data_IF_182278440960
#
_entry.id   IF_182278440960
#
_cell.length_a   1.000
_cell.length_b   1.000
_cell.length_c   1.000
_cell.angle_alpha   90.00
_cell.angle_beta   90.00
_cell.angle_gamma   90.00
#
_symmetry.space_group_name_H-M   'P 1'
#
loop_
_entity.id
_entity.type
_entity.pdbx_description
1 polymer ?
#
# COMPACT_ATOMS: atom_id res chain seq x y z
N UNK A 1 -31.57 11.51 35.31
CA UNK A 1 -31.01 11.17 33.74
C UNK A 1 -29.43 11.48 33.32
N UNK A 2 -28.48 10.93 34.44
CA UNK A 2 -27.41 11.23 33.78
C UNK A 2 -26.51 10.74 32.67
N UNK A 3 -26.55 12.18 31.42
CA UNK A 3 -26.11 11.84 30.19
C UNK A 3 -24.73 12.44 30.25
N UNK A 4 -24.29 12.38 30.80
CA UNK A 4 -22.98 12.96 30.68
C UNK A 4 -21.77 12.03 30.49
N UNK A 5 -21.33 11.68 29.06
CA UNK A 5 -20.11 11.27 28.98
C UNK A 5 -19.16 12.27 29.53
N UNK A 6 -18.09 11.95 30.05
CA UNK A 6 -16.80 12.87 30.27
C UNK A 6 -16.08 12.21 29.39
N UNK A 7 -15.72 13.82 28.62
CA UNK A 7 -14.46 13.79 27.61
C UNK A 7 -13.69 13.41 28.34
N UNK A 8 -12.76 12.74 27.37
CA UNK A 8 -11.18 12.16 27.92
C UNK A 8 -10.29 12.88 26.97
N UNK A 9 -9.31 14.09 27.52
CA UNK A 9 -8.50 14.65 26.44
C UNK A 9 -7.52 13.91 26.84
N UNK A 10 -6.58 13.29 25.75
CA UNK A 10 -5.27 12.98 25.69
C UNK A 10 -4.65 13.41 25.20
N UNK A 11 -2.72 13.89 25.50
CA UNK A 11 -1.64 14.58 24.95
C UNK A 11 -0.53 13.60 25.01
N UNK A 12 0.38 13.36 24.42
CA UNK A 12 1.59 13.01 24.51
C UNK A 12 2.41 13.50 23.51
N UNK A 13 3.76 14.20 23.97
CA UNK A 13 5.08 14.29 23.07
C UNK A 13 6.26 13.69 23.16
N UNK A 14 6.86 13.27 22.55
CA UNK A 14 7.91 12.03 22.93
C UNK A 14 9.02 12.05 21.65
N UNK A 15 10.16 11.47 21.98
CA UNK A 15 11.30 11.12 21.19
C UNK A 15 11.59 10.30 21.22
N UNK A 16 11.79 9.48 20.11
CA UNK A 16 11.82 7.84 19.65
C UNK A 16 13.44 8.12 18.47
N UNK A 17 14.43 7.35 19.22
CA UNK A 17 15.35 6.78 18.47
C UNK A 17 15.12 5.58 17.48
N UNK A 18 15.98 5.99 15.97
CA UNK A 18 15.67 4.42 15.82
C UNK A 18 17.30 4.11 14.91
N UNK A 19 18.24 3.42 15.35
CA UNK A 19 19.25 3.27 14.67
C UNK A 19 19.83 2.83 13.84
N UNK A 20 20.75 2.84 12.90
CA UNK A 20 21.07 2.38 11.47
C UNK A 20 20.99 1.09 11.30
N UNK A 21 20.32 0.24 10.46
CA UNK A 21 20.26 -1.22 10.87
C UNK A 21 21.71 -2.11 9.86
N UNK A 22 22.72 -1.01 9.23
CA UNK A 22 23.69 -1.49 9.04
C UNK A 22 24.73 -1.79 10.31
N UNK A 23 25.65 -3.18 10.70
CA UNK A 23 26.37 -3.48 11.67
C UNK A 23 27.72 -2.16 11.43
N UNK A 24 28.40 -1.34 11.99
CA UNK A 24 29.58 -0.89 11.84
C UNK A 24 29.23 -0.18 10.30
N UNK A 25 28.18 0.48 10.25
CA UNK A 25 27.93 1.49 9.01
C UNK A 25 28.40 2.12 9.21
N UNK A 26 28.96 3.13 9.87
CA UNK A 26 30.01 3.85 10.28
C UNK A 26 31.42 4.26 9.98
N UNK A 27 32.00 2.44 9.43
CA UNK A 27 33.18 2.43 9.15
C UNK A 27 33.13 2.15 8.00
N UNK A 28 34.03 2.02 6.80
CA UNK A 28 34.53 1.46 5.45
C UNK A 28 34.46 -0.12 5.64
N UNK A 29 33.51 -0.79 5.46
CA UNK A 29 33.86 -2.15 4.72
C UNK A 29 33.85 -2.46 4.09
N UNK A 30 35.06 -3.77 4.13
CA UNK A 30 34.94 -4.51 2.83
C UNK A 30 34.77 -5.99 2.39
N UNK A 31 34.49 -6.36 1.43
CA UNK A 31 33.82 -7.51 0.77
C UNK A 31 35.37 -8.37 0.56
N UNK A 32 35.23 -9.41 0.53
CA UNK A 32 35.79 -10.36 0.13
C UNK A 32 35.21 -11.13 -1.11
N UNK A 33 36.10 -12.25 -1.33
CA UNK A 33 35.66 -12.98 -2.63
C UNK A 33 35.45 -12.45 -4.50
N UNK A 34 36.36 -11.21 -4.23
CA UNK A 34 36.53 -11.18 -5.82
C UNK A 34 37.82 -11.97 -6.08
N UNK A 35 38.02 -12.30 -7.06
CA UNK A 35 39.02 -13.20 -7.94
C UNK A 35 39.98 -11.89 -8.73
N UNK A 36 41.31 -11.78 -8.19
CA UNK A 36 42.14 -10.82 -9.20
C UNK A 36 43.18 -12.06 -9.45
N UNK A 37 43.27 -12.37 -10.89
CA UNK A 37 44.51 -13.31 -11.75
C UNK A 37 44.60 -14.39 -10.94
N UNK A 38 43.52 -15.23 -10.45
CA UNK A 38 43.15 -16.33 -9.50
C UNK A 38 43.28 -16.39 -7.87
N UNK A 39 43.71 -15.09 -7.35
CA UNK A 39 44.27 -15.02 -6.03
C UNK A 39 42.77 -14.23 -5.77
N UNK A 40 43.03 -14.67 -4.48
CA UNK A 40 41.42 -13.94 -3.63
C UNK A 40 42.11 -12.21 -3.02
N UNK A 41 41.05 -11.34 -3.60
CA UNK A 41 41.24 -9.89 -3.16
C UNK A 41 40.18 -9.63 -2.21
N UNK A 42 40.43 -8.17 -1.90
CA UNK A 42 39.42 -7.74 -1.33
C UNK A 42 39.16 -6.31 -1.28
N UNK A 43 38.23 -5.90 -1.78
CA UNK A 43 37.70 -4.14 -1.94
C UNK A 43 36.94 -3.65 -0.70
N UNK A 44 36.75 -2.09 -1.08
CA UNK A 44 36.27 -1.30 0.05
C UNK A 44 34.98 -1.63 -0.64
N UNK A 45 33.66 -1.49 -0.29
CA UNK A 45 32.38 -1.91 -0.04
C UNK A 45 31.14 -0.68 0.15
N UNK A 46 32.01 -0.37 0.96
CA UNK A 46 31.19 1.16 1.64
C UNK A 46 32.43 2.09 2.45
N UNK A 47 31.57 3.17 1.91
CA UNK A 47 32.35 4.43 2.09
C UNK A 47 32.12 5.08 3.51
N UNK A 48 33.21 5.26 4.28
CA UNK A 48 32.97 5.49 5.81
C UNK A 48 31.97 6.83 6.14
N UNK A 49 31.62 6.64 7.34
CA UNK A 49 30.62 7.89 7.55
C UNK A 49 30.44 7.92 8.88
N UNK A 50 31.73 8.82 9.85
CA UNK A 50 32.14 8.85 11.42
C UNK A 50 31.00 9.29 11.91
N UNK A 51 30.28 10.30 11.12
CA UNK A 51 29.30 11.50 11.37
C UNK A 51 27.90 10.55 11.46
N UNK A 52 27.66 9.19 11.40
CA UNK A 52 26.76 8.66 10.76
C UNK A 52 25.95 8.56 12.16
N UNK A 53 24.60 9.23 12.88
CA UNK A 53 23.50 9.20 13.97
C UNK A 53 22.14 8.79 13.86
N UNK A 54 21.47 8.08 14.35
CA UNK A 54 20.60 7.72 14.74
C UNK A 54 19.10 8.71 14.03
N UNK A 55 18.69 8.09 13.19
CA UNK A 55 17.00 8.60 13.03
C UNK A 55 16.48 9.42 14.38
N UNK A 56 15.93 11.01 14.40
CA UNK A 56 15.10 10.89 15.38
C UNK A 56 13.58 11.25 15.30
N UNK A 57 12.93 10.35 15.58
CA UNK A 57 11.17 10.51 15.62
C UNK A 57 10.84 11.45 16.90
N UNK A 58 10.39 12.56 16.38
CA UNK A 58 8.98 13.78 17.19
C UNK A 58 7.70 13.05 17.01
N UNK A 59 7.08 12.77 18.08
CA UNK A 59 5.52 12.31 18.15
C UNK A 59 4.83 13.20 18.93
N UNK A 60 4.22 13.53 18.17
CA UNK A 60 2.81 14.61 18.97
C UNK A 60 1.99 13.85 18.17
N UNK A 61 0.84 13.09 19.78
CA UNK A 61 -0.04 12.20 19.54
C UNK A 61 -1.26 13.50 20.53
N UNK A 62 -2.64 13.43 19.97
CA UNK A 62 -3.56 14.53 20.20
C UNK A 62 -4.68 13.56 20.40
N UNK A 63 -5.94 12.88 21.56
CA UNK A 63 -6.64 12.12 21.61
C UNK A 63 -8.10 12.74 21.96
N UNK A 64 -8.67 12.54 21.94
CA UNK A 64 -10.12 12.73 22.60
C UNK A 64 -11.04 11.44 22.32
N UNK A 65 -11.46 10.87 23.49
CA UNK A 65 -12.37 10.00 24.04
C UNK A 65 -13.98 10.76 24.53
N UNK A 66 -14.69 10.23 23.55
CA UNK A 66 -16.60 10.82 24.09
C UNK A 66 -17.27 9.19 24.31
N UNK A 67 -18.16 9.34 25.44
CA UNK A 67 -19.28 8.61 25.30
C UNK A 67 -20.72 9.09 25.51
N UNK A 68 -21.13 8.43 24.56
CA UNK A 68 -22.85 9.55 24.58
C UNK A 68 -23.95 8.30 25.28
N UNK A 69 -24.97 8.88 25.97
CA UNK A 69 -26.15 8.12 26.41
C UNK A 69 -25.35 6.29 26.70
N UNK A 70 -24.33 6.25 26.73
CA UNK A 70 -23.75 5.04 27.10
C UNK A 70 -24.14 4.02 26.25
N UNK A 71 -23.89 4.39 24.52
CA UNK A 71 -24.31 3.79 23.62
C UNK A 71 -23.97 4.38 22.11
N UNK A 72 -22.70 5.48 22.72
CA UNK A 72 -22.09 5.98 21.08
C UNK A 72 -20.64 6.33 22.13
N UNK A 73 -19.68 5.45 21.43
CA UNK A 73 -18.46 5.83 21.81
C UNK A 73 -17.35 6.24 20.76
N UNK A 74 -17.16 6.90 20.78
CA UNK A 74 -15.93 8.31 19.48
C UNK A 74 -14.45 8.10 20.32
N UNK A 75 -13.54 7.44 19.56
CA UNK A 75 -12.57 7.70 20.01
C UNK A 75 -11.68 8.59 18.56
N UNK A 76 -11.19 10.15 18.63
CA UNK A 76 -10.41 10.70 17.92
C UNK A 76 -9.20 11.14 18.07
N UNK A 77 -8.57 10.62 16.92
CA UNK A 77 -6.68 10.94 17.23
C UNK A 77 -6.19 11.22 16.38
N UNK A 78 -5.57 12.53 16.42
CA UNK A 78 -4.99 13.27 15.64
C UNK A 78 -3.31 13.31 16.22
N UNK A 79 -2.51 12.38 15.03
CA UNK A 79 -0.93 12.30 15.21
C UNK A 79 0.23 13.10 13.93
N UNK A 80 0.99 13.84 14.48
CA UNK A 80 2.07 14.10 13.61
C UNK A 80 3.06 13.73 14.35
N UNK A 81 4.09 13.17 13.22
CA UNK A 81 5.48 12.71 13.04
C UNK A 81 6.45 13.10 12.14
N UNK A 82 7.59 14.14 12.99
CA UNK A 82 8.30 14.39 12.07
C UNK A 82 9.95 13.39 12.29
N UNK A 83 10.02 12.75 11.46
CA UNK A 83 11.73 11.92 11.49
C UNK A 83 12.35 12.89 10.90
N UNK A 84 14.00 12.86 11.78
CA UNK A 84 14.64 14.20 11.12
C UNK A 84 16.01 13.20 11.17
N UNK A 85 17.10 13.97 10.73
CA UNK A 85 18.58 12.98 10.53
C UNK A 85 17.84 11.15 9.88
N UNK A 86 16.78 11.58 8.56
CA UNK A 86 16.39 9.63 8.08
C UNK A 86 17.80 9.25 7.65
N UNK A 87 18.03 8.32 7.85
CA UNK A 87 19.31 7.18 7.02
C UNK A 87 19.21 6.80 5.65
N UNK A 88 19.44 7.52 4.94
CA UNK A 88 19.37 7.11 3.40
C UNK A 88 20.45 7.04 2.87
N UNK A 89 20.47 6.48 1.79
CA UNK A 89 21.74 5.94 0.59
C UNK A 89 21.55 7.03 -0.22
N UNK A 90 22.39 7.84 -0.19
CA UNK A 90 22.44 8.71 -1.46
C UNK A 90 23.36 8.70 -2.11
N UNK A 91 22.64 8.45 -3.62
CA UNK A 91 23.57 8.39 -5.12
C UNK A 91 25.04 9.35 -4.97
N UNK A 92 25.96 8.70 -5.04
CA UNK A 92 26.97 9.52 -5.70
C UNK A 92 27.48 8.82 -7.20
N UNK A 93 28.21 10.04 -7.54
CA UNK A 93 28.96 9.59 -8.95
C UNK A 93 29.79 8.61 -8.37
N UNK A 94 29.67 7.74 -9.64
CA UNK A 94 30.12 6.34 -10.04
C UNK A 94 31.73 6.76 -10.05
N UNK A 95 32.39 7.69 -10.54
CA UNK A 95 33.82 8.13 -10.22
C UNK A 95 34.51 8.36 -8.90
N UNK A 96 33.76 7.77 -8.22
CA UNK A 96 34.35 8.08 -6.36
C UNK A 96 34.86 6.31 -6.31
N UNK A 97 34.24 5.40 -6.86
CA UNK A 97 34.21 3.81 -7.34
C UNK A 97 32.88 3.39 -6.38
N UNK A 98 32.02 4.40 -5.64
CA UNK A 98 30.75 3.68 -4.93
C UNK A 98 29.25 4.28 -5.77
N UNK A 99 28.69 3.50 -5.47
CA UNK A 99 27.44 3.93 -6.21
C UNK A 99 26.49 4.90 -5.02
N UNK A 100 26.58 4.15 -4.01
CA UNK A 100 26.09 5.49 -2.80
C UNK A 100 26.45 5.08 -1.42
N UNK A 101 26.13 6.46 -0.76
CA UNK A 101 26.98 6.54 0.95
C UNK A 101 25.79 6.90 1.71
N UNK A 102 25.98 6.35 2.56
CA UNK A 102 24.72 5.83 3.94
C UNK A 102 25.22 7.36 4.52
N UNK A 103 24.14 7.75 4.83
CA UNK A 103 24.11 9.30 5.76
C UNK A 103 22.88 9.64 6.69
N UNK A 104 22.85 10.69 7.32
CA UNK A 104 21.60 11.14 8.00
C UNK A 104 21.18 12.05 6.74
N UNK A 105 20.16 12.26 6.24
CA UNK A 105 19.86 12.92 4.96
C UNK A 105 18.61 12.66 5.36
N UNK A 106 18.22 14.21 5.23
CA UNK A 106 16.59 14.56 5.46
C UNK A 106 15.65 14.71 6.25
N UNK A 107 14.77 15.00 6.22
CA UNK A 107 13.22 15.32 6.98
C UNK A 107 11.94 14.44 6.53
N UNK A 108 11.55 13.76 6.51
CA UNK A 108 9.83 12.96 6.60
C UNK A 108 8.98 13.75 7.41
N UNK A 109 7.67 14.03 7.00
CA UNK A 109 6.56 14.04 8.19
C UNK A 109 6.00 13.35 7.40
N UNK A 110 5.18 12.39 8.22
CA UNK A 110 3.74 11.92 8.66
C UNK A 110 2.70 12.33 10.06
N UNK A 111 1.57 12.46 9.31
CA UNK A 111 0.41 13.51 9.92
C UNK A 111 -1.26 13.07 9.32
N UNK A 112 -1.82 12.83 10.52
CA UNK A 112 -3.17 12.15 9.86
C UNK A 112 -4.31 11.95 11.06
N UNK A 113 -5.23 11.20 11.12
CA UNK A 113 -6.26 11.41 12.44
C UNK A 113 -6.70 9.92 11.91
N UNK A 114 -6.94 9.42 12.94
CA UNK A 114 -7.61 8.08 13.28
C UNK A 114 -9.10 8.17 14.01
N UNK A 115 -10.51 7.40 13.58
CA UNK A 115 -11.14 7.55 14.42
C UNK A 115 -11.83 5.95 14.69
N UNK A 116 -12.05 5.92 15.43
CA UNK A 116 -12.92 4.82 16.31
C UNK A 116 -14.39 5.16 16.48
N UNK A 117 -15.50 4.88 15.78
CA UNK A 117 -16.41 4.74 16.49
C UNK A 117 -17.66 3.59 16.77
N UNK A 118 -17.38 3.08 18.09
CA UNK A 118 -18.56 2.27 18.18
C UNK A 118 -19.77 2.58 18.93
N UNK A 119 -20.97 1.89 18.17
CA UNK A 119 -21.86 1.73 18.74
C UNK A 119 -23.08 1.07 19.07
N UNK A 120 -24.00 0.78 20.29
CA UNK A 120 -24.92 -0.29 21.03
C UNK A 120 -25.90 0.10 20.13
N UNK A 121 -26.17 -0.72 18.63
CA UNK A 121 -27.36 0.26 18.00
C UNK A 121 -28.40 -0.71 18.53
N UNK A 122 -28.81 -1.34 19.50
CA UNK A 122 -29.64 -2.06 19.78
C UNK A 122 -29.39 -2.78 21.12
N UNK A 123 -29.24 -3.05 22.18
CA UNK A 123 -29.05 -4.11 23.84
C UNK A 123 -30.45 -4.12 23.91
N UNK A 124 -30.96 -5.28 24.14
CA UNK A 124 -32.08 -6.19 24.65
C UNK A 124 -32.03 -7.68 25.43
N UNK A 125 -33.10 -7.93 25.65
CA UNK A 125 -32.73 -9.46 26.29
C UNK A 125 -32.98 -11.03 25.06
N UNK A 126 -33.23 -10.58 24.12
CA UNK A 126 -33.44 -11.55 23.06
C UNK A 126 -32.44 -11.00 21.67
N UNK A 127 -32.10 -9.72 21.50
CA UNK A 127 -31.30 -9.37 20.43
C UNK A 127 -30.59 -7.79 20.73
N UNK A 128 -29.10 -8.01 20.11
CA UNK A 128 -27.90 -7.35 20.70
C UNK A 128 -27.67 -7.19 19.45
N UNK A 129 -27.67 -5.94 19.19
CA UNK A 129 -26.65 -5.40 17.45
C UNK A 129 -25.52 -4.05 18.24
N UNK A 130 -24.38 -4.68 17.94
CA UNK A 130 -23.33 -3.87 17.74
C UNK A 130 -22.65 -3.24 16.87
N UNK A 131 -21.94 -2.19 16.53
CA UNK A 131 -21.36 -2.10 15.40
C UNK A 131 -19.52 -0.83 15.36
N UNK A 132 -18.86 -1.15 14.60
CA UNK A 132 -17.46 -0.63 15.22
C UNK A 132 -16.91 -0.05 13.76
N UNK A 133 -17.09 1.11 13.50
CA UNK A 133 -16.17 1.43 12.36
C UNK A 133 -14.69 2.31 12.79
N UNK A 134 -13.93 1.80 12.06
CA UNK A 134 -12.15 2.38 12.06
C UNK A 134 -11.74 3.05 10.87
N UNK A 135 -11.73 4.06 11.19
CA UNK A 135 -10.89 5.10 9.71
C UNK A 135 -9.32 5.83 10.07
N UNK A 136 -8.39 5.89 8.79
CA UNK A 136 -7.02 6.12 9.16
C UNK A 136 -6.89 7.18 7.61
N UNK A 137 -6.84 8.00 8.14
CA UNK A 137 -6.08 9.17 7.03
C UNK A 137 -4.27 9.53 7.79
N UNK A 138 -3.68 9.14 6.57
CA UNK A 138 -2.21 9.31 6.49
C UNK A 138 -1.78 10.24 5.42
N UNK A 139 -1.00 11.49 6.16
CA UNK A 139 -0.37 11.98 4.75
C UNK A 139 1.28 12.47 5.12
N UNK A 140 1.88 11.25 4.34
CA UNK A 140 3.14 11.12 4.46
C UNK A 140 3.75 12.46 3.34
N UNK A 141 4.61 13.30 4.03
CA UNK A 141 5.70 14.07 3.13
C UNK A 141 7.11 14.22 3.34
N UNK A 142 8.21 14.46 1.99
CA UNK A 142 9.29 14.69 2.25
C UNK A 142 9.29 15.87 2.37
N UNK A 143 9.79 16.28 3.44
CA UNK A 143 9.89 18.28 3.72
C UNK A 143 11.64 18.45 3.44
N UNK A 144 12.50 17.41 3.56
CA UNK A 144 14.17 17.93 2.98
C UNK A 144 14.79 16.52 2.31
N UNK A 145 15.44 16.63 1.80
CA UNK A 145 16.83 15.49 1.16
C UNK A 145 18.20 16.24 1.50
N UNK A 146 18.76 16.30 1.30
CA UNK A 146 20.58 16.25 1.57
C UNK A 146 20.66 17.47 1.67
N UNK A 147 19.56 18.76 1.72
CA UNK A 147 20.04 20.24 1.45
C UNK A 147 20.53 20.65 0.03
N UNK A 148 20.90 19.73 -0.11
CA UNK A 148 21.38 20.10 -2.07
C UNK A 148 20.52 19.72 -3.04
N UNK A 149 20.31 18.11 -2.61
CA UNK A 149 19.18 17.64 -3.41
C UNK A 149 18.02 18.14 -3.18
N UNK A 150 16.87 18.62 -3.92
CA UNK A 150 15.41 18.46 -4.28
C UNK A 150 14.38 17.51 -3.96
N UNK A 151 15.41 16.37 -5.17
CA UNK A 151 14.81 14.70 -6.03
C UNK A 151 16.03 14.09 -6.14
N UNK A 152 15.56 12.65 -5.76
CA UNK A 152 16.12 11.34 -5.86
C UNK A 152 15.82 10.60 -6.48
N UNK A 153 15.89 10.15 -7.55
CA UNK A 153 14.94 8.33 -7.91
C UNK A 153 15.27 7.43 -7.28
N UNK A 154 14.69 6.67 -6.73
CA UNK A 154 15.06 5.45 -6.29
C UNK A 154 14.26 4.28 -7.36
N UNK A 155 15.21 3.38 -7.59
CA UNK A 155 14.81 1.77 -8.13
C UNK A 155 14.18 2.57 -9.93
N UNK A 156 13.20 1.59 -10.48
CA UNK A 156 13.24 2.10 -11.85
C UNK A 156 11.77 3.20 -11.91
N UNK A 157 11.23 3.29 -10.80
CA UNK A 157 9.66 3.76 -10.89
C UNK A 157 9.37 4.61 -9.92
N UNK A 158 10.38 4.50 -9.03
CA UNK A 158 9.99 5.81 -7.76
C UNK A 158 10.51 7.39 -7.87
N UNK A 159 10.46 8.11 -7.61
CA UNK A 159 11.04 9.54 -6.50
C UNK A 159 10.89 9.71 -5.44
N UNK A 160 11.85 10.19 -5.05
CA UNK A 160 11.81 10.96 -3.89
C UNK A 160 11.75 12.12 -4.04
N UNK A 161 11.06 13.44 -3.86
CA UNK A 161 10.90 14.42 -4.32
C UNK A 161 10.65 15.57 -3.20
N UNK A 162 11.34 16.24 -2.36
CA UNK A 162 10.53 17.39 -1.60
C UNK A 162 9.14 17.79 -1.89
N UNK A 163 8.05 17.81 -0.76
CA UNK A 163 6.78 18.31 -1.10
C UNK A 163 6.00 17.03 -1.24
N UNK A 164 6.29 15.92 -1.85
CA UNK A 164 5.76 14.74 -2.43
C UNK A 164 5.74 13.48 -1.15
N UNK A 165 4.90 12.60 -1.32
CA UNK A 165 4.98 11.26 -0.51
C UNK A 165 6.32 10.75 -0.99
N UNK A 166 6.57 9.94 0.18
CA UNK A 166 7.87 9.28 -0.41
C UNK A 166 7.84 7.86 -1.41
N UNK A 167 6.37 7.54 -1.41
CA UNK A 167 6.31 6.11 -2.33
C UNK A 167 5.54 6.87 -3.38
N UNK A 168 6.51 8.03 -4.36
CA UNK A 168 5.61 8.73 -5.39
C UNK A 168 6.04 7.75 -6.73
N UNK A 169 5.34 7.39 -7.50
CA UNK A 169 5.73 7.13 -8.56
C UNK A 169 6.34 8.04 -9.73
N UNK A 170 7.44 7.29 -10.26
CA UNK A 170 8.17 8.09 -10.87
C UNK A 170 7.57 7.48 -12.44
N UNK A 171 6.65 7.82 -13.68
CA UNK A 171 6.68 7.09 -14.72
C UNK A 171 6.02 7.60 -15.85
N UNK A 172 6.48 6.81 -17.08
CA UNK A 172 6.28 7.91 -18.28
C UNK A 172 4.54 7.59 -18.59
N UNK A 173 3.59 8.68 -18.33
CA UNK A 173 2.26 8.67 -18.60
C UNK A 173 1.62 8.07 -19.64
N UNK A 174 1.17 6.75 -19.53
CA UNK A 174 0.43 6.51 -20.47
C UNK A 174 -0.80 7.14 -21.44
N UNK A 175 -0.99 7.44 -22.23
CA UNK A 175 -2.17 8.00 -23.21
C UNK A 175 -2.69 7.49 -23.67
N UNK A 176 -3.06 5.84 -23.91
CA UNK A 176 -4.06 5.21 -24.48
C UNK A 176 -3.10 4.87 -25.38
N UNK A 177 -4.41 4.37 -27.09
CA UNK A 177 -3.74 3.56 -28.05
C UNK A 177 -4.24 4.48 -29.35
N UNK A 178 -3.79 4.87 -30.05
CA UNK A 178 -3.75 5.52 -31.58
C UNK A 178 -4.79 4.44 -32.17
N UNK A 179 -5.98 4.78 -32.27
CA UNK A 179 -7.01 4.54 -33.01
C UNK A 179 -6.67 4.31 -34.25
N UNK A 180 -6.09 5.12 -35.27
CA UNK A 180 -5.57 4.73 -36.91
C UNK A 180 -4.55 3.87 -36.94
N UNK A 181 -3.32 3.51 -35.81
CA UNK A 181 -2.24 2.82 -35.79
C UNK A 181 -2.05 1.69 -35.42
N UNK A 182 -2.73 1.77 -33.82
CA UNK A 182 -2.91 1.08 -33.02
C UNK A 182 -1.21 0.74 -31.79
N UNK A 183 -0.70 2.02 -32.38
CA UNK A 183 0.55 2.20 -31.45
C UNK A 183 -0.11 2.67 -29.45
N UNK A 184 0.64 2.48 -28.97
CA UNK A 184 0.90 3.03 -27.65
C UNK A 184 0.98 4.29 -27.86
N UNK A 185 0.36 5.12 -27.51
CA UNK A 185 0.17 6.79 -26.62
C UNK A 185 0.81 7.15 -25.50
N UNK A 186 1.95 8.02 -25.48
CA UNK A 186 2.70 8.75 -24.62
C UNK A 186 2.58 10.10 -24.35
N UNK A 187 2.08 11.05 -23.28
CA UNK A 187 1.94 12.30 -22.71
C UNK A 187 3.79 12.90 -22.82
N UNK A 188 3.98 13.82 -23.90
CA UNK A 188 5.18 14.01 -24.28
C UNK A 188 6.25 14.81 -22.43
N UNK A 189 5.23 15.27 -21.12
CA UNK A 189 5.19 15.63 -20.52
C UNK A 189 7.14 16.59 -20.11
N UNK A 190 7.34 16.94 -21.68
CA UNK A 190 8.23 18.09 -21.34
C UNK A 190 7.70 19.23 -20.76
N UNK A 191 8.76 19.98 -19.28
CA UNK A 191 8.33 21.16 -18.54
C UNK A 191 8.39 22.17 -19.41
N UNK A 192 7.93 23.05 -19.60
CA UNK A 192 8.51 24.38 -19.75
C UNK A 192 9.14 25.26 -18.47
N UNK A 193 9.31 26.59 -18.98
CA UNK A 193 9.93 27.43 -18.03
C UNK A 193 9.41 27.75 -17.30
N UNK A 194 7.97 27.66 -16.96
CA UNK A 194 6.81 27.92 -16.28
C UNK A 194 6.93 26.26 -15.35
N UNK A 195 7.22 25.65 -15.46
CA UNK A 195 6.93 24.02 -14.62
C UNK A 195 5.74 23.63 -15.32
N UNK A 196 5.05 24.16 -16.37
CA UNK A 196 3.57 23.37 -17.00
C UNK A 196 4.38 21.87 -18.16
N UNK A 197 3.33 21.13 -17.57
CA UNK A 197 3.71 19.74 -18.82
C UNK A 197 3.02 19.94 -19.84
N UNK A 198 4.25 19.62 -21.27
CA UNK A 198 3.35 19.39 -22.47
C UNK A 198 2.81 18.43 -22.55
N UNK A 199 1.60 18.37 -22.93
CA UNK A 199 0.23 17.37 -22.50
C UNK A 199 -0.15 16.82 -24.17
N UNK A 200 0.83 17.31 -25.49
CA UNK A 200 1.08 16.46 -26.45
C UNK A 200 0.96 15.30 -26.51
N UNK A 201 0.37 14.18 -27.61
CA UNK A 201 0.86 12.91 -27.06
C UNK A 201 1.86 12.21 -28.25
N UNK A 202 2.75 11.14 -28.29
CA UNK A 202 3.80 11.00 -28.99
C UNK A 202 3.26 9.16 -28.83
N UNK A 203 3.72 8.80 -30.28
CA UNK A 203 3.97 7.22 -29.69
C UNK A 203 5.23 6.81 -29.91
N UNK A 204 6.31 7.59 -29.83
CA UNK A 204 7.78 7.66 -29.43
C UNK A 204 8.37 7.64 -27.93
N UNK A 205 7.69 6.28 -27.29
CA UNK A 205 8.15 6.40 -25.77
C UNK A 205 9.67 6.83 -25.40
N UNK A 206 10.55 7.03 -26.13
CA UNK A 206 11.42 7.52 -25.71
C UNK A 206 11.73 9.07 -25.61
N UNK A 207 10.70 9.92 -26.86
CA UNK A 207 10.70 11.22 -25.99
C UNK A 207 9.63 11.81 -24.78
N UNK A 208 8.96 10.73 -24.54
CA UNK A 208 8.48 10.92 -23.51
C UNK A 208 8.88 11.09 -22.29
N UNK A 209 8.78 12.35 -21.37
CA UNK A 209 9.51 11.87 -20.03
C UNK A 209 8.59 11.61 -18.95
N UNK A 210 9.17 10.93 -17.80
CA UNK A 210 8.67 10.29 -16.49
C UNK A 210 8.41 11.72 -15.72
N UNK A 211 7.32 11.58 -15.16
CA UNK A 211 6.76 12.35 -13.98
C UNK A 211 6.35 11.92 -12.83
N UNK A 212 6.39 12.69 -11.53
CA UNK A 212 5.66 12.15 -10.15
C UNK A 212 4.55 11.85 -10.66
N UNK A 213 3.70 10.85 -10.25
CA UNK A 213 2.32 10.27 -11.04
C UNK A 213 1.29 10.00 -9.57
N UNK A 214 1.05 9.32 -9.77
CA UNK A 214 0.55 8.64 -8.00
C UNK A 214 1.20 8.40 -6.83
N UNK A 215 0.68 8.04 -5.81
CA UNK A 215 1.62 7.54 -4.67
C UNK A 215 0.77 6.09 -4.13
N UNK A 216 1.78 5.06 -3.69
CA UNK A 216 1.62 4.16 -2.95
C UNK A 216 0.05 4.24 -1.76
N UNK A 217 0.72 5.45 -0.89
CA UNK A 217 -0.35 5.75 0.21
C UNK A 217 -1.54 5.76 -0.22
N UNK A 218 -2.52 5.19 0.67
CA UNK A 218 -4.30 5.00 0.19
C UNK A 218 -4.29 6.95 1.04
N UNK A 219 -5.42 7.06 0.43
CA UNK A 219 -6.07 8.18 1.64
C UNK A 219 -6.94 8.38 2.72
N UNK A 220 -7.74 7.04 2.26
CA UNK A 220 -8.50 6.62 3.58
C UNK A 220 -8.57 5.12 3.68
N UNK A 221 -8.35 4.62 4.76
CA UNK A 221 -8.30 3.25 5.05
C UNK A 221 -9.09 2.66 6.23
N UNK A 222 -9.41 1.14 6.34
CA UNK A 222 -10.27 1.29 7.51
C UNK A 222 -11.11 -0.16 7.66
N UNK A 223 -12.14 -0.30 8.50
CA UNK A 223 -12.83 -1.36 8.70
C UNK A 223 -14.00 -1.01 9.66
N UNK A 224 -15.15 -2.11 9.11
CA UNK A 224 -16.44 -2.21 9.49
C UNK A 224 -16.76 -3.32 9.96
N UNK A 225 -17.27 -3.36 11.53
CA UNK A 225 -17.43 -4.59 12.44
C UNK A 225 -18.95 -4.72 12.53
N UNK A 226 -19.78 -5.34 12.64
CA UNK A 226 -20.85 -5.42 13.04
C UNK A 226 -21.07 -6.84 13.52
N UNK A 227 -21.52 -6.67 14.68
CA UNK A 227 -21.90 -7.80 15.68
C UNK A 227 -23.05 -7.86 15.88
N UNK A 228 -24.01 -9.10 15.80
CA UNK A 228 -25.59 -9.05 15.76
C UNK A 228 -25.45 -10.70 16.66
N UNK A 229 -26.75 -10.38 17.83
CA UNK A 229 -26.94 -11.58 18.52
C UNK A 229 -28.49 -11.14 18.55
N UNK A 230 -29.42 -12.79 18.22
CA UNK A 230 -30.54 -12.96 18.09
C UNK A 230 -31.22 -14.12 18.58
N UNK A 231 -31.19 -14.18 19.77
CA UNK A 231 -31.32 -15.38 20.39
C UNK A 231 -30.12 -16.40 21.00
N UNK A 232 -30.21 -17.51 20.16
CA UNK A 232 -29.29 -18.80 19.58
C UNK A 232 -28.60 -18.61 18.63
N UNK A 233 -28.55 -17.31 17.51
CA UNK A 233 -27.57 -16.97 16.45
C UNK A 233 -26.79 -15.70 16.76
N UNK A 234 -25.81 -16.10 16.49
CA UNK A 234 -24.69 -15.27 16.52
C UNK A 234 -24.08 -14.75 14.94
N UNK A 235 -24.00 -13.63 14.53
CA UNK A 235 -23.58 -13.07 13.35
C UNK A 235 -21.97 -12.21 13.84
N UNK A 236 -20.85 -12.27 13.05
CA UNK A 236 -20.01 -11.39 13.59
C UNK A 236 -19.26 -11.20 11.55
N UNK A 237 -19.81 -10.27 11.44
CA UNK A 237 -19.27 -9.51 9.90
C UNK A 237 -18.17 -8.17 9.99
N UNK A 238 -17.17 -8.71 9.66
CA UNK A 238 -16.52 -7.60 9.35
C UNK A 238 -16.01 -7.31 7.73
N UNK A 239 -15.95 -5.92 7.46
CA UNK A 239 -15.81 -5.69 6.09
C UNK A 239 -14.25 -4.63 6.55
N UNK A 240 -13.03 -4.50 5.32
CA UNK A 240 -11.87 -3.89 5.59
C UNK A 240 -12.51 -3.40 3.62
N UNK A 241 -11.86 -1.50 4.02
CA UNK A 241 -11.69 -0.68 2.91
C UNK A 241 -10.42 -0.07 2.83
N UNK A 242 -9.63 0.17 1.61
CA UNK A 242 -8.79 1.04 1.62
C UNK A 242 -9.18 1.97 -0.25
N UNK A 243 -9.03 3.45 -0.03
CA UNK A 243 -9.27 4.19 -0.83
C UNK A 243 -8.30 5.37 -1.18
N UNK A 244 -7.98 5.49 -2.86
CA UNK A 244 -7.04 6.32 -2.95
C UNK A 244 -5.29 6.14 -3.34
N UNK A 245 -4.76 4.83 -2.94
CA UNK A 245 -4.18 4.03 -2.92
C UNK A 245 -3.18 3.57 -4.36
N UNK A 246 -2.08 3.66 -4.57
CA UNK A 246 -2.06 2.81 -6.29
C UNK A 246 -0.79 1.82 -5.93
N UNK A 247 -1.33 0.69 -7.00
CA UNK A 247 0.34 -0.34 -7.26
C UNK A 247 0.84 -0.30 -8.71
N UNK A 248 2.20 -0.56 -8.22
CA UNK A 248 2.57 -1.20 -9.93
C UNK A 248 2.33 -2.42 -10.53
N UNK A 249 1.68 -2.76 -11.25
CA UNK A 249 2.42 -4.30 -11.65
C UNK A 249 3.93 -4.46 -12.47
N UNK A 250 4.24 -4.67 -11.75
CA UNK A 250 5.34 -5.58 -12.10
C UNK A 250 5.22 -6.93 -12.93
N UNK A 251 4.49 -7.18 -12.07
CA UNK A 251 4.41 -8.36 -13.54
C UNK A 251 3.14 -8.13 -14.95
N UNK A 252 2.47 -6.99 -14.92
CA UNK A 252 2.55 -6.05 -16.13
C UNK A 252 3.56 -6.13 -17.23
N UNK A 253 4.99 -5.77 -16.38
CA UNK A 253 5.69 -5.45 -17.81
C UNK A 253 6.40 -6.66 -18.12
N UNK A 254 5.83 -7.84 -17.86
CA UNK A 254 6.65 -8.88 -18.48
C UNK A 254 5.66 -9.75 -19.47
N UNK A 255 3.62 -9.65 -18.81
CA UNK A 255 3.06 -10.32 -19.68
C UNK A 255 2.02 -9.35 -20.48
N UNK A 256 2.34 -8.23 -20.48
CA UNK A 256 1.22 -6.97 -21.19
C UNK A 256 2.51 -6.21 -21.87
N UNK A 257 3.03 -7.26 -23.27
CA UNK A 257 3.97 -6.43 -24.03
C UNK A 257 4.06 -6.21 -25.32
N UNK A 258 2.70 -6.25 -25.87
CA UNK A 258 2.04 -6.27 -26.80
C UNK A 258 2.82 -6.69 -27.90
N UNK A 259 3.35 -8.28 -27.48
CA UNK A 259 4.19 -8.92 -29.05
C UNK A 259 5.74 -8.95 -28.85
N UNK A 260 5.78 -8.44 -27.53
CA UNK A 260 7.70 -8.40 -27.42
C UNK A 260 8.60 -9.61 -26.08
N UNK A 261 7.37 -9.93 -25.85
CA UNK A 261 7.82 -11.55 -24.75
C UNK A 261 6.96 -12.66 -24.60
N UNK A 262 6.27 -12.38 -25.20
CA UNK A 262 4.88 -13.81 -25.61
C UNK A 262 5.89 -14.95 -25.70
N UNK A 263 6.93 -15.22 -26.10
CA UNK A 263 7.57 -16.54 -26.28
C UNK A 263 8.10 -16.94 -24.65
N UNK A 264 7.87 -16.30 -23.56
CA UNK A 264 8.15 -16.62 -22.56
C UNK A 264 7.06 -16.24 -21.48
N UNK A 265 6.67 -15.88 -21.54
CA UNK A 265 5.41 -15.58 -20.58
C UNK A 265 3.68 -15.79 -21.43
N UNK A 266 2.69 -16.02 -20.43
CA UNK A 266 1.32 -15.95 -20.61
C UNK A 266 1.14 -14.68 -20.38
N UNK A 267 -0.49 -14.06 -21.68
CA UNK A 267 -1.09 -13.10 -21.68
C UNK A 267 -2.09 -13.40 -20.95
N UNK A 268 -2.28 -11.95 -20.10
CA UNK A 268 -3.65 -12.08 -19.65
C UNK A 268 -4.96 -12.47 -20.46
N UNK A 269 -6.12 -12.29 -20.19
CA UNK A 269 -7.53 -12.15 -20.84
C UNK A 269 -7.94 -11.24 -21.66
N UNK A 270 -7.80 -10.02 -21.12
CA UNK A 270 -7.70 -8.55 -21.49
C UNK A 270 -6.91 -8.36 -22.71
N UNK A 271 -6.04 -8.96 -22.78
CA UNK A 271 -5.08 -8.72 -24.06
C UNK A 271 -5.75 -8.90 -25.57
N UNK A 272 -6.96 -9.97 -25.09
CA UNK A 272 -8.12 -10.10 -26.47
C UNK A 272 -8.79 -8.60 -27.04
N UNK A 273 -8.50 -7.86 -25.59
CA UNK A 273 -9.15 -6.33 -26.38
C UNK A 273 -8.28 -5.42 -27.37
N UNK A 274 -7.50 -6.32 -27.23
CA UNK A 274 -6.52 -5.19 -28.20
C UNK A 274 -6.79 -4.84 -29.43
N UNK A 275 -6.28 -3.22 -29.87
CA UNK A 275 -6.61 -3.36 -31.10
C UNK A 275 -6.23 -4.05 -32.34
N UNK A 276 -7.12 -3.92 -33.40
CA UNK A 276 -7.20 -5.11 -34.26
C UNK A 276 -7.19 -4.44 -35.80
N UNK A 277 -7.93 -3.19 -35.72
CA UNK A 277 -8.01 -2.39 -37.18
C UNK A 277 -8.40 -0.79 -36.47
N UNK A 278 -7.91 -0.14 -38.08
CA UNK A 278 -8.35 1.15 -37.74
C UNK A 278 -9.63 1.21 -37.76
N UNK A 279 -10.00 2.19 -36.69
CA UNK A 279 -11.08 3.37 -35.52
C UNK A 279 -11.41 2.50 -34.95
N UNK A 280 -10.99 1.24 -34.48
CA UNK A 280 -11.03 0.48 -32.87
C UNK A 280 -10.33 1.34 -31.68
N UNK A 281 -11.08 1.17 -30.43
CA UNK A 281 -11.03 2.31 -29.37
C UNK A 281 -11.02 1.63 -28.02
N UNK A 282 -9.71 1.38 -27.91
CA UNK A 282 -9.07 0.36 -26.51
C UNK A 282 -8.05 0.84 -25.80
N UNK A 283 -7.73 0.40 -24.95
CA UNK A 283 -6.50 0.91 -23.69
C UNK A 283 -5.31 -0.43 -24.26
N UNK A 284 -5.38 -1.52 -25.05
CA UNK A 284 -4.78 -2.27 -25.20
C UNK A 284 -4.15 -1.95 -26.74
N UNK A 285 -2.71 -2.10 -26.96
CA UNK A 285 -2.13 -1.99 -28.12
C UNK A 285 -2.09 -2.93 -29.15
N UNK A 286 -2.01 -2.69 -30.06
CA UNK A 286 -1.18 -4.14 -31.41
C UNK A 286 -0.73 -4.92 -30.98
N UNK A 287 -0.69 -5.88 -31.12
CA UNK A 287 -0.57 -6.71 -30.71
C UNK A 287 0.88 -7.87 -32.53
N UNK A 288 2.23 -7.35 -31.60
CA UNK A 288 3.12 -7.69 -33.01
C UNK A 288 4.33 -8.16 -32.31
N UNK A 289 4.33 -9.48 -32.94
CA UNK A 289 5.17 -10.56 -32.21
C UNK A 289 6.87 -10.23 -32.48
N UNK A 290 7.87 -9.76 -31.61
CA UNK A 290 9.08 -9.60 -31.79
C UNK A 290 9.24 -8.50 -31.75
N UNK A 291 8.12 -7.08 -31.82
CA UNK A 291 8.32 -6.03 -31.32
C UNK A 291 9.20 -5.90 -30.56
N UNK A 292 9.98 -4.34 -30.26
CA UNK A 292 10.82 -3.65 -29.25
C UNK A 292 9.84 -3.87 -27.92
N UNK A 293 9.98 -4.36 -26.79
CA UNK A 293 9.16 -3.78 -25.77
C UNK A 293 9.19 -2.28 -25.14
N UNK A 294 7.67 -1.77 -24.97
CA UNK A 294 7.26 -0.92 -24.44
C UNK A 294 8.26 -0.33 -23.46
N UNK A 295 8.32 1.16 -22.46
CA UNK A 295 8.67 1.76 -21.44
C UNK A 295 7.98 0.62 -19.97
N UNK A 296 9.02 0.16 -19.59
CA UNK A 296 8.36 -0.74 -18.22
C UNK A 296 8.04 0.35 -17.49
N UNK A 297 8.78 1.69 -17.21
CA UNK A 297 8.38 2.71 -16.33
C UNK A 297 7.40 3.60 -16.80
N UNK A 298 5.66 2.57 -17.09
CA UNK A 298 4.73 3.71 -17.57
C UNK A 298 3.62 3.42 -17.08
N UNK A 299 2.94 4.49 -16.39
CA UNK A 299 1.39 4.29 -15.85
C UNK A 299 0.35 3.61 -16.63
N UNK A 300 0.72 3.00 -17.12
CA UNK A 300 -0.43 1.55 -17.50
C UNK A 300 -0.21 0.44 -16.63
N UNK A 301 1.22 0.37 -16.14
CA UNK A 301 1.23 -0.50 -14.75
C UNK A 301 0.84 -0.09 -13.56
N UNK A 302 0.63 1.45 -13.75
CA UNK A 302 -0.09 1.84 -12.07
C UNK A 302 -1.53 1.46 -11.71
N UNK A 303 -1.91 1.48 -11.30
CA UNK A 303 -3.71 0.74 -11.08
C UNK A 303 -3.74 1.09 -9.48
N UNK A 304 -5.08 1.57 -8.97
CA UNK A 304 -5.90 1.71 -8.25
C UNK A 304 -6.04 0.25 -6.90
N UNK A 305 -5.46 0.90 -5.46
CA UNK A 305 -5.58 0.15 -4.96
C UNK A 305 -6.81 -0.20 -4.42
N UNK A 306 -7.87 0.70 -4.49
CA UNK A 306 -9.46 1.21 -4.12
C UNK A 306 -9.90 -0.76 -3.88
N UNK A 307 -10.87 -0.51 -2.83
CA UNK A 307 -11.14 -2.46 -2.65
C UNK A 307 -12.14 -1.85 -1.66
N UNK A 308 -13.05 -2.84 -1.06
CA UNK A 308 -13.48 -3.13 -0.21
C UNK A 308 -13.67 -4.43 0.26
N UNK A 309 -13.53 -5.13 1.14
CA UNK A 309 -13.63 -6.32 0.88
C UNK A 309 -14.06 -7.32 2.59
N UNK A 310 -15.07 -7.99 2.47
CA UNK A 310 -15.43 -9.21 3.49
C UNK A 310 -14.65 -9.75 4.05
N UNK A 311 -14.00 -9.39 5.01
CA UNK A 311 -12.37 -10.11 5.64
C UNK A 311 -13.04 -11.00 6.42
N UNK A 312 -13.77 -10.86 7.28
CA UNK A 312 -14.64 -12.16 8.29
C UNK A 312 -15.70 -12.06 8.16
N UNK A 313 -16.34 -13.28 8.04
CA UNK A 313 -17.55 -13.61 8.44
C UNK A 313 -17.65 -14.45 9.65
N UNK A 314 -18.32 -14.83 10.87
CA UNK A 314 -18.66 -15.96 11.62
C UNK A 314 -20.28 -15.79 11.54
N UNK A 315 -20.61 -17.18 11.29
CA UNK A 315 -22.41 -17.01 11.57
C UNK A 315 -22.46 -18.43 12.79
N UNK A 316 -22.70 -18.18 14.01
CA UNK A 316 -23.04 -19.34 15.12
C UNK A 316 -24.38 -19.53 15.28
N UNK A 317 -24.72 -21.00 15.62
CA UNK A 317 -25.78 -21.57 16.16
C UNK A 317 -25.42 -21.97 17.76
N UNK A 318 -25.86 -21.50 18.72
CA UNK A 318 -25.70 -22.45 20.19
C UNK A 318 -27.36 -22.49 20.37
N UNK A 319 -26.96 -24.09 20.57
CA UNK A 319 -28.19 -24.63 21.05
C UNK A 319 -28.80 -24.42 22.12
N UNK A 320 -30.48 -24.55 22.12
CA UNK A 320 -30.97 -24.00 22.97
C UNK A 320 -30.99 -25.30 24.45
N UNK A 321 -30.77 -24.95 25.69
CA UNK A 321 -30.93 -26.09 26.89
C UNK A 321 -31.89 -26.71 26.52
N UNK A 322 -32.82 -26.54 26.69
CA UNK A 322 -33.85 -27.89 26.98
C UNK A 322 -33.14 -29.30 25.86
N UNK A 323 -32.72 -28.80 24.67
CA UNK A 323 -32.18 -29.84 23.52
C UNK A 323 -30.70 -30.47 24.51
N UNK A 324 -30.09 -29.60 25.17
CA UNK A 324 -28.74 -30.22 25.73
C UNK A 324 -28.95 -31.17 27.37
N UNK A 325 -29.94 -30.94 28.28
CA UNK A 325 -30.50 -31.29 29.44
C UNK A 325 -30.00 -32.26 28.94
N UNK A 326 -30.62 -33.79 28.09
CA UNK A 326 -30.64 -35.08 28.19
C UNK A 326 -29.59 -35.58 27.90
N UNK A 327 -28.25 -34.67 27.23
CA UNK A 327 -26.79 -35.24 26.80
C UNK A 327 -26.00 -34.87 27.88
N UNK A 328 -26.19 -34.37 29.18
CA UNK A 328 -25.11 -33.39 29.99
C UNK A 328 -24.50 -33.11 29.58
N UNK A 329 -24.63 -31.92 28.40
CA UNK A 329 -23.98 -31.27 27.66
C UNK A 329 -24.24 -30.27 28.41
N UNK A 330 -23.15 -28.84 28.75
CA UNK A 330 -23.81 -27.54 29.05
C UNK A 330 -23.91 -26.48 28.16
N UNK A 331 -23.11 -26.52 27.27
CA UNK A 331 -23.39 -25.59 26.13
C UNK A 331 -23.06 -26.43 24.54
N UNK A 332 -24.12 -26.27 23.71
CA UNK A 332 -23.01 -26.74 22.24
C UNK A 332 -23.33 -25.38 21.16
N UNK A 333 -22.03 -25.50 20.73
CA UNK A 333 -22.40 -23.88 19.76
C UNK A 333 -21.52 -24.77 18.27
N UNK A 334 -22.61 -24.82 17.90
CA UNK A 334 -22.49 -24.67 15.98
C UNK A 334 -22.00 -23.41 15.07
N UNK A 335 -21.10 -23.60 14.76
CA UNK A 335 -20.45 -22.15 13.55
C UNK A 335 -19.99 -22.34 12.36
N UNK A 336 -19.81 -21.50 11.53
CA UNK A 336 -19.37 -21.25 10.46
C UNK A 336 -18.31 -20.37 9.77
N UNK A 337 -17.70 -20.48 10.02
CA UNK A 337 -16.21 -19.17 9.65
C UNK A 337 -15.85 -18.93 8.27
N UNK A 338 -15.76 -17.73 7.33
CA UNK A 338 -15.04 -17.75 6.58
C UNK A 338 -14.17 -16.40 6.33
N UNK A 339 -13.41 -16.36 5.77
CA UNK A 339 -12.40 -15.33 5.76
C UNK A 339 -12.10 -14.98 4.21
N UNK A 340 -11.83 -13.70 3.92
CA UNK A 340 -11.49 -13.06 2.15
C UNK A 340 -12.83 -13.72 1.33
N UNK A 341 -13.87 -13.59 1.80
CA UNK A 341 -14.89 -14.54 1.13
C UNK A 341 -15.15 -13.24 0.07
N UNK A 342 -15.44 -11.98 -0.10
CA UNK A 342 -15.94 -11.33 -1.08
C UNK A 342 -14.65 -10.18 -1.35
N UNK A 343 -14.49 -9.71 -2.54
CA UNK A 343 -13.66 -8.27 -3.17
C UNK A 343 -13.96 -7.74 -3.85
N UNK A 344 -14.57 -6.58 -3.84
CA UNK A 344 -14.98 -5.88 -5.09
C UNK A 344 -13.83 -4.49 -4.80
N UNK A 345 -13.18 -4.63 -6.04
CA UNK A 345 -12.45 -3.85 -6.32
C UNK A 345 -12.23 -3.00 -7.68
N UNK A 346 -11.40 -1.65 -7.64
CA UNK A 346 -11.22 -1.35 -9.16
C UNK A 346 -10.52 -1.61 -10.29
N UNK A 347 -9.20 -2.05 -9.60
CA UNK A 347 -8.71 -2.88 -10.73
C UNK A 347 -8.37 -4.51 -9.74
N UNK A 348 -9.26 -5.54 -10.49
CA UNK A 348 -9.42 -6.86 -10.37
C UNK A 348 -8.39 -7.98 -10.18
N UNK A 349 -7.35 -7.66 -11.49
CA UNK A 349 -6.16 -8.31 -11.77
C UNK A 349 -5.75 -9.35 -10.90
N UNK A 350 -5.34 -8.40 -10.13
CA UNK A 350 -4.51 -9.31 -8.55
C UNK A 350 -5.26 -8.76 -6.91
N UNK A 351 -4.66 -9.26 -6.36
CA UNK A 351 -5.35 -8.95 -4.74
C UNK A 351 -4.88 -7.37 -4.51
N UNK A 352 -6.11 -6.58 -4.16
CA UNK A 352 -5.73 -5.00 -3.95
C UNK A 352 -4.66 -4.92 -2.70
N UNK A 353 -5.02 -5.94 -1.67
CA UNK A 353 -3.62 -5.74 -0.40
C UNK A 353 -2.79 -5.84 -0.74
N UNK A 354 -1.41 -4.76 -1.75
CA UNK A 354 -0.54 -5.02 -1.97
C UNK A 354 0.64 -5.04 -1.00
N UNK A 355 1.75 -4.93 -0.67
CA UNK A 355 2.74 -4.61 -0.04
C UNK A 355 3.05 -3.68 0.10
N UNK A 356 3.40 -2.76 1.28
CA UNK A 356 3.48 -1.25 1.52
C UNK A 356 4.80 -1.24 0.56
N UNK A 357 5.64 -1.83 -0.02
CA UNK A 357 6.53 -1.46 -1.54
C UNK A 357 5.87 -0.82 -2.33
N UNK A 358 4.07 -1.25 -2.61
CA UNK A 358 3.39 -0.73 -3.48
C UNK A 358 3.96 -1.20 -4.78
N UNK A 359 4.40 -2.48 -4.94
CA UNK A 359 4.52 -3.62 -6.14
C UNK A 359 4.36 -4.43 -6.22
N UNK A 360 3.89 -5.28 -7.22
CA UNK A 360 3.12 -6.31 -7.06
C UNK A 360 3.59 -7.66 -8.23
N UNK A 361 4.58 -8.20 -7.71
CA UNK A 361 5.11 -9.17 -8.63
C UNK A 361 5.27 -10.62 -8.41
N UNK A 362 4.01 -11.58 -9.09
CA UNK A 362 3.67 -12.63 -9.23
C UNK A 362 3.29 -13.63 -7.67
N UNK A 363 2.59 -12.32 -7.14
CA UNK A 363 2.48 -12.60 -5.80
C UNK A 363 1.21 -13.69 -5.56
N UNK A 364 1.16 -14.60 -4.78
CA UNK A 364 -0.40 -15.44 -4.37
C UNK A 364 -1.30 -14.64 -3.62
N UNK A 365 -2.39 -14.19 -3.93
CA UNK A 365 -3.52 -13.74 -3.46
C UNK A 365 -4.24 -14.77 -1.91
N UNK A 366 -4.39 -13.35 -0.91
CA UNK A 366 -4.76 -14.76 -0.03
C UNK A 366 -6.03 -15.30 -0.29
N UNK A 367 -5.97 -16.29 0.34
CA UNK A 367 -6.67 -17.76 0.32
C UNK A 367 -8.38 -17.58 0.96
N UNK A 368 -8.96 -17.52 0.11
CA UNK A 368 -10.76 -17.88 0.80
C UNK A 368 -10.55 -19.14 1.48
N UNK A 369 -10.75 -19.08 2.66
CA UNK A 369 -10.56 -20.15 3.78
C UNK A 369 -12.26 -20.31 4.42
N UNK A 370 -12.66 -21.41 4.88
CA UNK A 370 -14.24 -22.06 5.16
C UNK A 370 -14.16 -23.14 6.07
N UNK A 371 -14.50 -22.46 7.12
CA UNK A 371 -14.14 -23.04 8.32
C UNK A 371 -15.87 -23.95 9.48
N UNK A 372 -16.01 -24.90 9.51
CA UNK A 372 -16.96 -25.31 9.85
C UNK A 372 -16.68 -25.69 11.58
N UNK A 373 -17.06 -25.76 12.26
CA UNK A 373 -16.72 -26.26 14.13
C UNK A 373 -18.26 -26.32 14.93
N UNK A 374 -17.75 -27.08 16.00
CA UNK A 374 -18.72 -27.62 16.86
C UNK A 374 -17.97 -27.47 18.61
N UNK A 375 -18.17 -26.58 18.91
CA UNK A 375 -18.27 -26.28 20.19
C UNK A 375 -18.47 -26.63 21.59
N UNK A 376 -18.18 -27.83 22.43
CA UNK A 376 -19.04 -28.47 23.35
C UNK A 376 -18.30 -28.33 24.95
N UNK A 377 -19.66 -27.82 25.97
CA UNK A 377 -18.81 -27.48 26.91
C UNK A 377 -19.64 -28.53 28.14
N UNK A 378 -18.83 -29.33 28.57
CA UNK A 378 -19.79 -30.19 29.72
C UNK A 378 -20.08 -29.76 31.00
#
# INVERSE_FOLDING_TARGET
>A
VQTCALPILRASYGVNGNQPGALYGYMGLYSYGQNYMGGGGSYESALPNPNLKWEKNYNLNLGLDLAFINRIFVSLEYYNRDTKDLLYNRPISSTTGFQNYLGNLGQLNNRGWELELRTINFAGNNFNWTSVLNMTHNKNKIVSLDGKLDQSIEGSWFIHKVGLPYSTFYVKEYAGVDPQTGKALYYMNTQDANGNYDRTVTTDASAAQAIPYKSVDPKISGGFTNIVNYKWFDLALTLTYSLGGYSFDKTGTYNETDGAKEQNYNLPIYELDRWQKPGDVTDVPRFVLGQAAGPQNSSRYVHSTDHLRVKNLTLGFTLPDQWLTKLGVSKARLYFSGSNLLTWAKWDQYDPEVPVSGEVFCETPPMRTYSFGIEVSF
#
